data_IF_254816692910
#
_entry.id   IF_254816692910
#
_cell.length_a   1.000
_cell.length_b   1.000
_cell.length_c   1.000
_cell.angle_alpha   90.00
_cell.angle_beta   90.00
_cell.angle_gamma   90.00
#
_symmetry.space_group_name_H-M   'P 1'
#
loop_
_entity.id
_entity.type
_entity.pdbx_description
1 polymer ?
#
# COMPACT_ATOMS: atom_id res chain seq x y z
N UNK A 1 0.01 3.68 -14.85
CA UNK A 1 -0.63 3.59 -13.40
C UNK A 1 -0.42 4.80 -13.19
N UNK A 2 0.95 5.03 -12.91
CA UNK A 2 1.46 6.25 -12.13
C UNK A 2 0.70 7.53 -12.52
N UNK A 3 1.08 8.15 -13.58
CA UNK A 3 0.45 9.14 -14.49
C UNK A 3 -1.22 9.54 -14.20
N UNK A 4 -2.19 8.08 -14.66
CA UNK A 4 -3.59 8.33 -14.11
C UNK A 4 -3.46 8.38 -12.55
N UNK A 5 -2.93 8.02 -12.00
CA UNK A 5 -3.04 7.89 -10.25
C UNK A 5 -2.94 9.73 -9.83
N UNK A 6 -1.50 10.48 -10.80
CA UNK A 6 -1.45 11.85 -10.59
C UNK A 6 -2.25 13.04 -11.19
N UNK A 7 -3.47 12.44 -12.47
CA UNK A 7 -4.25 12.81 -13.17
C UNK A 7 -5.57 13.31 -12.07
N UNK A 8 -5.90 12.09 -11.56
CA UNK A 8 -6.98 11.63 -10.61
C UNK A 8 -6.67 12.56 -8.96
N UNK A 9 -5.30 12.50 -8.92
CA UNK A 9 -5.13 12.99 -7.63
C UNK A 9 -5.13 14.98 -7.86
N UNK A 10 -4.92 15.29 -9.10
CA UNK A 10 -4.71 16.89 -9.30
C UNK A 10 -6.18 16.84 -9.50
N UNK A 11 -7.40 16.12 -10.21
CA UNK A 11 -8.49 16.85 -10.61
C UNK A 11 -9.71 16.26 -9.36
N UNK A 12 -8.82 15.90 -8.18
CA UNK A 12 -9.43 15.65 -6.61
C UNK A 12 -10.31 16.98 -6.40
N UNK A 13 -11.61 16.67 -6.05
CA UNK A 13 -12.40 17.84 -5.36
C UNK A 13 -12.15 17.49 -3.58
N UNK A 14 -11.32 18.11 -2.79
CA UNK A 14 -11.39 17.89 -1.32
C UNK A 14 -12.67 17.40 -0.91
N UNK A 15 -13.79 18.19 -1.28
CA UNK A 15 -14.86 18.11 -0.47
C UNK A 15 -15.19 16.69 -1.21
N UNK A 16 -15.25 15.87 -1.98
CA UNK A 16 -15.57 14.29 -2.68
C UNK A 16 -14.78 13.56 -1.38
N UNK A 17 -14.00 14.18 -0.63
CA UNK A 17 -13.31 13.23 0.12
C UNK A 17 -13.56 13.24 1.73
N UNK A 18 -14.86 13.83 1.60
CA UNK A 18 -15.46 13.79 3.47
C UNK A 18 -16.86 12.97 2.95
N UNK A 19 -17.06 12.37 1.66
CA UNK A 19 -18.16 11.05 1.26
C UNK A 19 -17.70 10.02 1.59
N UNK A 20 -18.65 9.41 1.56
CA UNK A 20 -18.78 7.89 2.22
C UNK A 20 -19.03 6.67 0.99
N UNK A 21 -18.27 6.22 1.09
CA UNK A 21 -18.40 5.25 -0.23
C UNK A 21 -18.91 4.15 0.36
N UNK A 22 -20.20 3.21 -0.32
CA UNK A 22 -20.76 2.04 -0.18
C UNK A 22 -20.35 1.12 -1.33
N UNK A 23 -19.92 -0.02 -1.03
CA UNK A 23 -20.06 -1.49 -1.92
C UNK A 23 -20.30 -2.79 -1.08
N UNK A 24 -21.04 -3.76 -2.10
CA UNK A 24 -20.63 -4.84 -1.64
C UNK A 24 -19.48 -5.70 -1.54
N UNK A 25 -19.08 -5.87 -0.52
CA UNK A 25 -18.01 -7.17 -0.23
C UNK A 25 -18.02 -8.72 -0.43
N UNK A 26 -17.53 -9.25 -1.53
CA UNK A 26 -17.32 -10.65 -1.68
C UNK A 26 -16.56 -11.07 -0.57
N UNK A 27 -15.61 -10.53 -0.33
CA UNK A 27 -14.89 -11.25 1.40
C UNK A 27 -16.37 -11.47 1.99
N UNK A 28 -17.03 -10.82 2.56
CA UNK A 28 -17.65 -10.10 3.30
C UNK A 28 -19.07 -10.44 3.24
N UNK A 29 -19.61 -11.22 2.45
CA UNK A 29 -21.06 -11.42 1.83
C UNK A 29 -21.80 -10.55 2.46
N UNK A 30 -21.34 -9.61 2.60
CA UNK A 30 -22.54 -8.10 2.76
C UNK A 30 -22.52 -7.07 2.16
N UNK A 31 -22.61 -5.68 1.90
CA UNK A 31 -22.93 -4.48 2.01
C UNK A 31 -21.65 -4.15 3.12
N UNK A 32 -20.94 -3.06 2.82
CA UNK A 32 -19.94 -2.21 3.60
C UNK A 32 -20.19 -0.75 2.99
N UNK A 33 -19.37 -0.10 4.16
CA UNK A 33 -20.10 1.20 4.30
C UNK A 33 -18.72 1.73 4.75
N UNK A 34 -17.87 2.88 4.43
CA UNK A 34 -17.11 3.84 4.61
C UNK A 34 -16.19 5.06 4.38
N UNK A 35 -15.34 5.57 5.39
CA UNK A 35 -15.15 6.89 4.51
C UNK A 35 -14.30 7.22 3.68
N UNK A 36 -14.45 7.87 2.41
CA UNK A 36 -13.75 7.80 1.16
C UNK A 36 -12.42 8.04 1.48
N UNK A 37 -12.25 9.05 2.34
CA UNK A 37 -10.86 9.54 2.81
C UNK A 37 -9.75 8.15 2.99
N UNK A 38 -10.45 7.37 4.10
CA UNK A 38 -10.14 5.94 4.73
C UNK A 38 -9.60 5.15 3.59
N UNK A 39 -10.99 5.02 2.71
CA UNK A 39 -9.99 4.21 1.28
C UNK A 39 -8.71 4.96 0.43
N UNK A 40 -8.47 5.79 0.07
CA UNK A 40 -7.79 6.44 -0.47
C UNK A 40 -6.44 6.17 0.09
N UNK A 41 -6.79 6.27 1.65
CA UNK A 41 -5.24 6.24 2.63
C UNK A 41 -4.84 4.66 2.64
N UNK A 42 -6.02 3.70 2.71
CA UNK A 42 -5.67 2.20 2.66
C UNK A 42 -5.28 1.86 1.22
N UNK A 43 -5.45 2.58 0.03
CA UNK A 43 -5.11 2.10 -1.29
C UNK A 43 -3.48 2.27 -1.13
N UNK A 44 -3.08 3.35 -0.52
CA UNK A 44 -1.52 3.31 -0.93
C UNK A 44 -0.78 2.55 -0.02
N UNK A 45 -1.40 2.68 1.35
CA UNK A 45 -1.03 1.23 2.66
C UNK A 45 -0.72 -0.02 1.96
N UNK A 46 -1.78 -0.52 1.07
CA UNK A 46 -1.78 -1.44 0.47
C UNK A 46 -0.43 -1.94 -0.45
N UNK A 47 0.21 -0.36 -1.22
CA UNK A 47 1.10 -0.63 -2.33
C UNK A 47 2.46 -0.59 -1.17
N UNK A 48 2.27 0.10 -0.38
CA UNK A 48 3.30 0.14 0.57
C UNK A 48 3.94 -1.30 1.08
N UNK A 49 2.60 -2.32 1.76
CA UNK A 49 2.78 -3.57 2.25
C UNK A 49 3.18 -4.01 1.32
N UNK A 50 2.55 -4.55 -0.35
CA UNK A 50 3.23 -5.06 -0.98
C UNK A 50 4.53 -4.85 -1.31
N UNK A 51 4.95 -3.38 -1.69
CA UNK A 51 6.07 -3.47 -1.38
C UNK A 51 7.21 -4.14 -0.22
N UNK A 52 7.16 -3.91 0.62
CA UNK A 52 7.37 -4.42 1.52
C UNK A 52 7.67 -6.03 1.54
N UNK A 53 6.80 -6.52 1.03
CA UNK A 53 6.48 -8.24 0.63
C UNK A 53 7.49 -8.27 -0.59
N UNK A 54 7.40 -7.72 -1.62
CA UNK A 54 8.71 -7.87 -2.28
C UNK A 54 10.16 -7.54 -2.39
N UNK A 55 10.44 -6.43 -1.54
CA UNK A 55 11.59 -6.05 -0.59
C UNK A 55 12.21 -7.58 0.24
N UNK A 56 11.24 -8.02 1.26
CA UNK A 56 11.18 -9.32 2.14
C UNK A 56 12.00 -10.59 0.85
N UNK A 57 11.84 -10.83 -0.50
CA UNK A 57 11.68 -11.50 -1.15
C UNK A 57 12.93 -11.66 -2.16
N UNK A 58 13.41 -10.54 -2.01
CA UNK A 58 14.43 -9.89 -2.83
C UNK A 58 15.88 -10.48 -1.78
N UNK A 59 17.02 -11.16 -2.28
CA UNK A 59 18.22 -11.28 -1.54
C UNK A 59 19.03 -10.42 -1.58
N UNK A 60 19.38 -9.83 -0.49
CA UNK A 60 20.29 -8.98 -0.10
C UNK A 60 21.34 -9.43 -0.98
N UNK A 61 22.19 -9.54 -1.49
CA UNK A 61 23.40 -9.97 -2.19
C UNK A 61 24.51 -10.01 -0.86
N UNK A 62 25.07 -11.00 -0.15
CA UNK A 62 25.98 -10.96 0.93
C UNK A 62 26.61 -10.18 0.47
N UNK A 63 26.84 -9.03 1.32
CA UNK A 63 28.54 -7.95 1.30
C UNK A 63 29.25 -8.99 1.93
N UNK A 64 30.47 -9.82 1.28
CA UNK A 64 31.25 -10.23 1.99
C UNK A 64 31.88 -9.28 3.31
N UNK A 65 31.49 -10.20 4.32
CA UNK A 65 31.97 -9.40 5.43
C UNK A 65 32.78 -10.66 5.82
N UNK A 66 34.23 -10.45 5.76
CA UNK A 66 35.20 -11.02 6.31
C UNK A 66 34.94 -11.77 7.44
N UNK A 67 34.80 -13.38 7.06
CA UNK A 67 34.58 -14.31 8.62
C UNK A 67 35.79 -13.18 9.86
N UNK A 68 34.60 -13.46 10.85
CA UNK A 68 35.47 -12.72 12.38
C UNK A 68 36.00 -14.15 12.58
N UNK A 69 37.21 -14.41 12.06
CA UNK A 69 37.55 -16.10 13.47
C UNK A 69 36.89 -15.83 14.62
N UNK A 70 36.53 -15.58 15.31
CA UNK A 70 36.38 -16.16 17.00
C UNK A 70 37.53 -17.15 17.42
N UNK A 71 38.36 -16.53 18.04
CA UNK A 71 39.70 -16.68 18.42
C UNK A 71 39.60 -16.09 20.25
N UNK A 72 39.26 -17.04 21.35
CA UNK A 72 39.80 -17.08 22.89
C UNK A 72 38.25 -16.12 22.73
#
# INVERSE_FOLDING_TARGET
MDVGISQWAEALDPGWLEGEFSWYSDAKQRAMRTDKRLLVVHMFNHQTHHRGQVHALIPVPARRYPTPTCGW
#
